data_IF_450422919804
#
_entry.id   IF_450422919804
#
_cell.length_a   1.000
_cell.length_b   1.000
_cell.length_c   1.000
_cell.angle_alpha   90.00
_cell.angle_beta   90.00
_cell.angle_gamma   90.00
#
_symmetry.space_group_name_H-M   'P 1'
#
loop_
_entity.id
_entity.type
_entity.pdbx_description
1 polymer ?
#
# COMPACT_ATOMS: atom_id res chain seq x y z
N UNK A 1 67.95 -40.00 2.28
CA UNK A 1 67.09 -38.94 2.29
C UNK A 1 66.14 -39.14 2.23
N UNK A 2 64.98 -39.68 2.57
CA UNK A 2 63.53 -39.69 2.72
C UNK A 2 62.57 -38.41 2.57
N UNK A 3 61.81 -38.79 1.70
CA UNK A 3 61.50 -37.37 0.98
C UNK A 3 59.78 -37.43 1.57
N UNK A 4 59.49 -35.93 2.33
CA UNK A 4 58.05 -35.95 3.19
C UNK A 4 57.68 -35.03 2.19
N UNK A 5 56.61 -35.34 1.76
CA UNK A 5 55.00 -34.58 0.63
C UNK A 5 54.87 -33.30 1.36
N UNK A 6 53.85 -32.60 0.99
CA UNK A 6 54.08 -31.17 1.88
C UNK A 6 52.56 -31.75 2.13
N UNK A 7 51.79 -31.50 3.40
CA UNK A 7 50.70 -31.05 3.89
C UNK A 7 49.96 -30.37 2.83
N UNK A 8 48.65 -30.60 2.52
CA UNK A 8 47.66 -29.99 1.69
C UNK A 8 46.76 -28.93 2.61
N UNK A 9 47.54 -27.68 2.44
CA UNK A 9 46.26 -26.83 2.59
C UNK A 9 44.64 -26.99 2.17
N UNK A 10 43.87 -26.87 3.30
CA UNK A 10 42.22 -26.68 2.78
C UNK A 10 42.20 -26.26 1.85
N UNK A 11 41.34 -26.71 0.69
CA UNK A 11 40.84 -25.58 -0.31
C UNK A 11 39.99 -25.82 0.23
N UNK A 12 39.52 -24.09 0.54
CA UNK A 12 38.16 -23.74 0.55
C UNK A 12 37.38 -24.46 -0.68
N UNK A 13 36.68 -24.97 -1.12
CA UNK A 13 35.61 -25.58 -1.79
C UNK A 13 34.54 -24.31 -2.03
N UNK A 14 34.60 -23.50 -3.20
CA UNK A 14 33.75 -22.56 -3.54
C UNK A 14 32.61 -23.49 -4.50
N UNK A 15 32.27 -23.97 -4.08
CA UNK A 15 31.18 -25.34 -4.88
C UNK A 15 30.20 -24.13 -5.59
N UNK A 16 30.37 -23.66 -6.74
CA UNK A 16 29.28 -23.14 -7.08
C UNK A 16 28.62 -24.59 -7.89
N UNK A 17 27.20 -24.86 -7.09
CA UNK A 17 26.20 -26.22 -7.59
C UNK A 17 25.77 -25.24 -8.57
N UNK A 18 25.53 -25.75 -9.87
CA UNK A 18 25.17 -25.75 -11.07
C UNK A 18 24.48 -27.19 -10.93
N UNK A 19 23.15 -26.67 -10.05
CA UNK A 19 22.64 -27.82 -10.09
C UNK A 19 21.68 -28.09 -11.38
N UNK A 20 21.00 -30.06 -11.58
CA UNK A 20 20.97 -29.75 -13.46
C UNK A 20 19.14 -29.36 -13.32
N UNK A 21 19.26 -28.33 -13.89
CA UNK A 21 17.83 -27.07 -14.32
C UNK A 21 16.81 -27.94 -14.44
N UNK A 22 16.51 -28.80 -14.35
CA UNK A 22 15.70 -30.38 -14.50
C UNK A 22 15.46 -31.57 -14.23
N UNK A 23 15.43 -31.53 -12.94
CA UNK A 23 15.09 -32.76 -12.54
C UNK A 23 15.00 -31.95 -10.23
N UNK A 24 13.83 -33.28 -10.09
CA UNK A 24 13.19 -33.31 -8.88
C UNK A 24 14.64 -33.32 -7.98
N UNK A 25 14.43 -31.66 -7.06
CA UNK A 25 15.85 -31.92 -5.82
C UNK A 25 14.78 -31.21 -4.70
N UNK A 26 15.45 -31.75 -3.80
CA UNK A 26 15.61 -31.36 -2.23
C UNK A 26 16.91 -30.51 -1.97
N UNK A 27 17.31 -29.60 -1.34
CA UNK A 27 17.91 -29.45 -0.60
C UNK A 27 17.74 -29.03 0.94
N UNK A 28 18.84 -29.51 1.97
CA UNK A 28 18.27 -29.55 3.18
C UNK A 28 19.96 -29.26 3.77
N UNK A 29 20.02 -27.93 3.88
CA UNK A 29 21.49 -27.10 4.35
C UNK A 29 21.04 -25.59 4.91
N UNK A 30 22.90 -25.15 5.06
CA UNK A 30 23.11 -23.93 5.44
C UNK A 30 23.99 -23.62 4.34
N UNK A 31 23.40 -22.23 3.94
CA UNK A 31 24.09 -21.65 3.27
C UNK A 31 25.20 -20.91 3.68
N UNK A 32 26.94 -20.45 3.00
CA UNK A 32 27.07 -18.77 3.58
C UNK A 32 27.89 -18.44 2.04
N UNK A 33 26.96 -17.10 1.80
CA UNK A 33 28.15 -16.64 0.67
C UNK A 33 27.02 -16.32 -0.34
N UNK A 34 27.41 -16.62 -1.60
CA UNK A 34 26.66 -16.12 -2.91
C UNK A 34 26.32 -17.53 -3.37
N UNK A 35 25.35 -17.97 -3.41
CA UNK A 35 23.85 -19.45 -4.19
C UNK A 35 23.53 -18.62 -5.35
N UNK A 36 23.41 -19.67 -6.05
CA UNK A 36 22.98 -19.36 -7.95
C UNK A 36 22.52 -20.59 -8.06
N UNK A 37 20.96 -20.77 -8.01
CA UNK A 37 20.19 -21.97 -8.09
C UNK A 37 18.94 -21.88 -9.01
N UNK A 38 18.98 -21.33 -10.32
CA UNK A 38 18.32 -21.12 -11.11
C UNK A 38 17.30 -22.79 -11.27
N UNK A 39 15.79 -22.48 -11.47
CA UNK A 39 15.34 -24.05 -11.74
C UNK A 39 14.23 -23.47 -13.35
N UNK A 40 13.87 -24.41 -14.25
CA UNK A 40 13.24 -24.86 -14.88
C UNK A 40 12.61 -25.87 -15.26
N UNK A 41 11.31 -26.04 -15.06
CA UNK A 41 10.27 -27.68 -15.00
C UNK A 41 11.08 -28.12 -14.55
N UNK A 42 11.27 -28.32 -13.25
CA UNK A 42 11.37 -29.01 -11.71
C UNK A 42 10.13 -28.94 -10.79
N UNK A 43 10.35 -30.02 -10.08
CA UNK A 43 9.16 -29.83 -8.83
C UNK A 43 10.81 -29.69 -7.65
N UNK A 44 10.57 -28.97 -6.71
CA UNK A 44 11.37 -28.66 -5.94
C UNK A 44 11.13 -28.18 -4.68
N UNK A 45 11.96 -28.85 -3.36
CA UNK A 45 11.55 -28.43 -2.10
C UNK A 45 12.86 -28.47 -1.51
N UNK A 46 12.86 -26.70 -1.15
CA UNK A 46 14.06 -26.15 -0.26
C UNK A 46 13.94 -26.70 1.03
N UNK A 47 14.69 -26.74 1.91
CA UNK A 47 14.74 -26.72 3.54
C UNK A 47 15.78 -25.66 4.19
N UNK A 48 16.04 -24.59 4.12
CA UNK A 48 17.09 -24.03 4.05
C UNK A 48 17.69 -22.84 5.28
N UNK A 49 18.74 -22.89 5.72
CA UNK A 49 18.70 -21.49 5.86
C UNK A 49 20.32 -20.25 5.02
N UNK A 50 20.00 -19.68 4.70
CA UNK A 50 20.97 -18.78 4.22
C UNK A 50 21.58 -17.35 4.56
N UNK A 51 22.94 -17.12 4.60
CA UNK A 51 23.46 -16.28 4.73
C UNK A 51 24.01 -15.70 4.06
N UNK A 52 23.83 -14.78 3.15
CA UNK A 52 24.25 -13.45 1.77
C UNK A 52 23.11 -13.47 0.41
N UNK A 53 24.15 -14.03 -0.39
CA UNK A 53 23.21 -13.53 -1.94
C UNK A 53 22.57 -14.84 -2.24
N UNK A 54 21.41 -14.74 -2.53
CA UNK A 54 20.84 -16.08 -3.05
C UNK A 54 19.96 -15.14 -4.38
N UNK A 55 20.16 -15.39 -5.81
CA UNK A 55 19.83 -15.91 -7.15
C UNK A 55 18.95 -17.04 -7.20
N UNK A 56 17.80 -17.43 -7.40
CA UNK A 56 17.04 -18.44 -7.25
C UNK A 56 15.76 -18.30 -8.73
N UNK A 57 16.17 -17.92 -9.73
CA UNK A 57 14.86 -17.93 -10.91
C UNK A 57 14.04 -19.09 -10.89
N UNK A 58 12.77 -18.65 -10.73
CA UNK A 58 11.77 -20.15 -11.15
C UNK A 58 10.92 -20.12 -12.57
N UNK A 59 11.06 -21.36 -13.56
CA UNK A 59 10.49 -21.16 -14.79
C UNK A 59 9.96 -22.39 -15.36
N UNK A 60 8.53 -22.14 -15.30
CA UNK A 60 7.87 -23.70 -15.34
C UNK A 60 7.99 -25.14 -14.07
N UNK A 61 7.91 -24.35 -13.00
CA UNK A 61 8.45 -25.07 -11.97
C UNK A 61 7.22 -25.15 -10.87
N UNK A 62 7.32 -26.11 -10.21
CA UNK A 62 5.91 -26.46 -8.50
C UNK A 62 7.33 -26.76 -7.78
N UNK A 63 7.19 -25.52 -6.54
CA UNK A 63 8.58 -24.95 -5.40
C UNK A 63 7.74 -25.13 -4.41
N UNK A 64 8.59 -25.42 -3.68
CA UNK A 64 8.00 -25.27 -2.37
C UNK A 64 9.44 -25.07 -1.08
N UNK A 65 9.81 -23.90 -0.97
CA UNK A 65 10.71 -23.18 0.18
C UNK A 65 10.59 -23.32 1.00
N UNK A 66 10.88 -23.21 2.32
CA UNK A 66 10.55 -23.48 3.41
C UNK A 66 12.19 -22.96 4.26
N UNK A 67 11.93 -22.02 4.83
CA UNK A 67 13.69 -21.46 5.48
C UNK A 67 14.05 -19.91 6.32
N UNK A 68 15.23 -19.19 6.19
CA UNK A 68 15.62 -18.59 6.60
C UNK A 68 16.81 -17.82 6.10
N UNK A 69 16.37 -16.50 5.09
CA UNK A 69 17.58 -16.16 4.59
C UNK A 69 17.94 -14.47 5.10
N UNK A 70 18.91 -14.27 5.41
CA UNK A 70 19.92 -13.30 5.96
C UNK A 70 20.57 -12.72 4.79
N UNK A 71 20.38 -11.47 3.98
CA UNK A 71 20.90 -10.91 2.84
C UNK A 71 19.76 -10.44 1.61
N UNK A 72 20.28 -10.85 0.83
CA UNK A 72 19.85 -10.57 -0.45
C UNK A 72 19.07 -11.77 -1.23
N UNK A 73 17.52 -11.58 -1.64
CA UNK A 73 17.24 -12.74 -2.55
C UNK A 73 16.51 -11.70 -3.76
N UNK A 74 16.96 -12.62 -4.78
CA UNK A 74 16.50 -12.54 -5.83
C UNK A 74 15.55 -14.01 -6.81
N UNK A 75 14.26 -13.74 -6.74
CA UNK A 75 13.65 -15.02 -7.46
C UNK A 75 12.44 -15.11 -7.82
N UNK A 76 12.91 -14.51 -9.29
CA UNK A 76 11.49 -13.89 -10.57
C UNK A 76 11.45 -15.59 -10.33
N UNK A 77 9.61 -15.13 -10.20
CA UNK A 77 9.13 -16.45 -10.80
C UNK A 77 7.82 -16.14 -11.72
N UNK A 78 7.87 -17.55 -12.94
CA UNK A 78 7.38 -17.50 -14.46
C UNK A 78 6.71 -18.74 -14.49
N UNK A 79 5.39 -18.89 -14.26
CA UNK A 79 4.32 -19.83 -14.98
C UNK A 79 5.07 -21.46 -13.73
N UNK A 80 5.04 -20.48 -12.65
CA UNK A 80 5.19 -21.39 -11.19
C UNK A 80 4.37 -22.00 -10.37
N UNK A 81 4.23 -22.74 -9.72
CA UNK A 81 3.64 -22.91 -8.59
C UNK A 81 3.80 -23.09 -7.73
N UNK A 82 4.30 -22.17 -6.63
CA UNK A 82 4.91 -22.18 -5.98
C UNK A 82 4.50 -21.54 -4.36
N UNK A 83 4.97 -22.32 -3.04
CA UNK A 83 4.52 -22.37 -1.50
C UNK A 83 5.82 -21.80 -0.94
N UNK A 84 6.42 -20.38 -0.62
CA UNK A 84 7.46 -19.87 -0.03
C UNK A 84 6.95 -20.03 1.71
N UNK A 85 8.22 -20.28 2.31
CA UNK A 85 7.64 -20.24 4.06
C UNK A 85 8.53 -20.12 4.64
N UNK A 86 8.68 -19.36 5.79
CA UNK A 86 9.12 -18.87 6.71
C UNK A 86 9.99 -17.29 7.28
N UNK A 87 11.37 -16.94 7.49
CA UNK A 87 11.49 -15.89 7.52
C UNK A 87 12.81 -15.04 6.95
N UNK A 88 12.29 -13.64 6.01
CA UNK A 88 13.30 -13.10 5.35
C UNK A 88 14.20 -11.84 6.15
N UNK A 89 15.09 -11.38 6.40
CA UNK A 89 16.01 -10.44 7.05
C UNK A 89 16.83 -9.61 5.72
N UNK A 90 16.27 -9.11 5.17
CA UNK A 90 17.03 -8.01 4.19
C UNK A 90 16.55 -7.86 2.67
N UNK A 91 17.14 -7.95 1.85
CA UNK A 91 15.93 -7.27 0.20
C UNK A 91 15.54 -8.33 -0.12
N UNK A 92 14.28 -8.37 -0.48
CA UNK A 92 13.79 -9.62 -1.26
C UNK A 92 13.48 -8.94 -2.93
N UNK A 93 13.46 -9.43 -3.86
CA UNK A 93 13.11 -8.96 -5.37
C UNK A 93 12.08 -10.39 -5.80
N UNK A 94 11.10 -10.22 -6.05
CA UNK A 94 10.10 -11.89 -5.73
C UNK A 94 9.27 -11.22 -7.46
N UNK A 95 9.96 -10.92 -8.49
CA UNK A 95 8.87 -10.78 -9.14
C UNK A 95 7.90 -12.02 -10.32
N UNK A 96 6.90 -11.79 -10.26
CA UNK A 96 5.77 -12.84 -10.50
C UNK A 96 5.11 -12.61 -11.56
N UNK A 97 5.05 -13.40 -13.21
CA UNK A 97 4.21 -13.78 -13.94
C UNK A 97 3.61 -14.95 -14.55
N UNK A 98 2.34 -15.00 -14.39
CA UNK A 98 1.80 -16.28 -14.83
C UNK A 98 1.64 -17.33 -13.81
N UNK A 99 1.72 -16.65 -12.49
CA UNK A 99 2.43 -17.93 -11.23
C UNK A 99 1.25 -17.61 -10.37
N UNK A 100 1.21 -19.36 -9.57
CA UNK A 100 0.19 -19.04 -8.72
C UNK A 100 1.07 -19.11 -7.06
N UNK A 101 1.26 -17.89 -6.26
CA UNK A 101 2.33 -18.13 -4.93
C UNK A 101 1.58 -18.18 -3.98
N UNK A 102 2.17 -18.71 -3.02
CA UNK A 102 1.07 -18.71 -1.40
C UNK A 102 2.61 -18.56 -0.47
N UNK A 103 2.70 -17.72 0.34
CA UNK A 103 4.00 -17.06 0.98
C UNK A 103 3.24 -17.04 2.41
N UNK A 104 4.01 -17.87 3.30
CA UNK A 104 3.61 -17.64 4.61
C UNK A 104 5.12 -17.51 5.23
N UNK A 105 4.83 -16.60 6.13
CA UNK A 105 6.13 -15.78 6.41
C UNK A 105 6.44 -14.81 7.24
N UNK A 106 7.48 -14.21 7.90
CA UNK A 106 7.83 -12.85 8.09
C UNK A 106 8.95 -12.19 7.13
N UNK A 107 9.00 -10.94 7.04
CA UNK A 107 9.81 -10.72 6.28
C UNK A 107 10.36 -8.83 7.09
N UNK A 108 11.73 -8.94 7.60
CA UNK A 108 12.35 -7.60 7.88
C UNK A 108 13.53 -7.09 6.98
N UNK A 109 12.88 -5.76 6.34
CA UNK A 109 13.55 -5.44 5.02
C UNK A 109 12.80 -4.71 4.34
N UNK A 110 13.23 -4.84 2.81
CA UNK A 110 12.66 -4.33 1.74
C UNK A 110 11.95 -5.53 0.43
N UNK A 111 11.14 -5.67 0.70
CA UNK A 111 10.48 -6.90 -0.56
C UNK A 111 9.67 -5.71 -1.66
N UNK A 112 10.19 -6.46 -2.70
CA UNK A 112 9.11 -6.05 -3.79
C UNK A 112 8.86 -6.98 -4.85
N UNK A 113 7.57 -7.40 -4.96
CA UNK A 113 6.79 -8.55 -5.21
C UNK A 113 6.23 -7.81 -6.29
N UNK A 114 7.05 -7.43 -7.80
CA UNK A 114 5.66 -6.84 -8.68
C UNK A 114 4.70 -8.39 -9.45
N UNK A 115 3.37 -7.87 -9.53
CA UNK A 115 2.15 -9.24 -10.11
C UNK A 115 2.32 -9.08 -11.04
N UNK A 116 1.98 -9.91 -11.96
CA UNK A 116 1.64 -10.00 -13.38
C UNK A 116 0.64 -11.36 -14.33
N UNK A 117 -0.86 -11.09 -14.13
CA UNK A 117 -1.58 -11.81 -14.40
C UNK A 117 -1.13 -13.13 -13.49
N UNK A 118 -1.28 -12.94 -11.98
CA UNK A 118 -0.46 -13.92 -11.03
C UNK A 118 -2.17 -14.23 -9.83
N UNK A 119 -1.99 -15.45 -8.92
CA UNK A 119 -3.19 -15.41 -8.15
C UNK A 119 -1.63 -15.68 -7.03
N UNK A 120 -1.81 -14.64 -6.05
CA UNK A 120 -1.02 -14.99 -4.60
C UNK A 120 -1.67 -14.78 -3.35
N UNK A 121 -1.41 -15.61 -2.11
CA UNK A 121 -1.90 -15.43 -0.81
C UNK A 121 -0.99 -15.22 0.26
N UNK A 122 -0.37 -14.34 0.44
CA UNK A 122 -0.08 -14.03 1.64
C UNK A 122 -0.41 -13.85 2.98
N UNK A 123 -0.05 -15.15 4.00
CA UNK A 123 -0.31 -14.78 5.35
C UNK A 123 1.05 -14.48 5.95
N UNK A 124 0.82 -13.20 6.70
CA UNK A 124 2.48 -13.24 7.64
C UNK A 124 2.27 -11.71 7.84
N UNK A 125 3.66 -11.64 8.25
CA UNK A 125 4.01 -9.87 8.78
C UNK A 125 5.33 -8.96 8.14
N UNK A 126 5.57 -8.21 7.52
CA UNK A 126 6.25 -7.36 7.41
C UNK A 126 6.43 -6.13 8.29
N UNK A 127 8.19 -6.11 8.88
CA UNK A 127 8.50 -4.54 9.31
C UNK A 127 9.74 -4.45 8.13
N UNK A 128 9.59 -2.98 7.67
CA UNK A 128 9.96 -2.28 6.38
C UNK A 128 9.37 -1.49 5.63
N UNK A 129 10.27 -1.41 4.25
CA UNK A 129 9.04 -0.96 3.10
C UNK A 129 8.58 -2.70 1.74
N UNK A 130 7.11 -2.51 1.92
CA UNK A 130 7.23 -3.00 0.51
C UNK A 130 6.07 -2.53 -0.66
N UNK A 131 7.03 -3.12 -1.65
CA UNK A 131 6.22 -2.40 -3.00
C UNK A 131 5.54 -4.09 -3.94
N UNK A 132 4.53 -3.58 -3.76
CA UNK A 132 3.75 -4.86 -4.81
C UNK A 132 3.03 -4.45 -5.64
N UNK A 133 3.29 -4.24 -7.12
CA UNK A 133 2.20 -3.19 -7.78
C UNK A 133 1.63 -4.46 -8.74
N UNK A 134 0.52 -4.23 -8.71
CA UNK A 134 -0.74 -5.51 -9.23
C UNK A 134 -1.04 -5.16 -10.51
N UNK A 135 -1.03 -6.12 -11.64
CA UNK A 135 -1.91 -5.85 -12.73
C UNK A 135 -2.63 -7.15 -13.50
N UNK A 136 -3.65 -7.61 -13.54
CA UNK A 136 -4.17 -8.27 -13.82
C UNK A 136 -4.26 -9.89 -13.03
N UNK A 137 -4.33 -9.54 -11.54
CA UNK A 137 -3.37 -10.52 -10.63
C UNK A 137 -5.10 -10.56 -9.47
N UNK A 138 -4.98 -11.58 -9.02
CA UNK A 138 -5.58 -11.79 -8.00
C UNK A 138 -5.17 -11.66 -6.29
N UNK A 139 -5.10 -11.22 -5.50
CA UNK A 139 -3.99 -11.27 -4.06
C UNK A 139 -5.41 -11.41 -2.75
N UNK A 140 -4.55 -11.98 -2.25
CA UNK A 140 -5.22 -12.06 -0.83
C UNK A 140 -3.97 -12.27 0.51
N UNK A 141 -3.79 -11.05 1.18
CA UNK A 141 -2.68 -10.88 2.34
C UNK A 141 -3.98 -10.91 3.32
N UNK A 142 -3.19 -11.52 4.23
CA UNK A 142 -3.52 -11.69 5.60
C UNK A 142 -2.54 -11.56 6.44
N UNK A 143 -2.35 -10.30 7.10
CA UNK A 143 -1.16 -10.20 7.93
C UNK A 143 -1.22 -8.82 8.59
N UNK A 144 0.21 -8.91 9.02
CA UNK A 144 0.42 -7.47 9.81
C UNK A 144 1.78 -6.80 8.83
N UNK A 145 1.52 -5.34 8.61
CA UNK A 145 2.23 -4.63 7.98
C UNK A 145 2.95 -3.26 8.56
N UNK A 146 4.59 -3.08 8.93
CA UNK A 146 5.18 -1.79 10.02
C UNK A 146 6.02 -1.39 9.25
N UNK A 147 5.34 -0.49 8.83
CA UNK A 147 6.32 0.75 7.64
C UNK A 147 5.74 1.26 6.46
N UNK A 148 6.10 0.34 5.47
CA UNK A 148 5.42 1.95 4.01
C UNK A 148 5.34 0.46 3.03
N UNK A 149 3.82 0.77 2.70
CA UNK A 149 3.45 -0.42 1.54
C UNK A 149 3.16 0.71 0.75
N UNK A 150 3.03 0.56 -0.84
CA UNK A 150 2.96 0.69 -2.39
C UNK A 150 2.57 -0.11 -2.81
N UNK A 151 1.04 -0.02 -3.14
CA UNK A 151 0.48 -1.18 -3.75
C UNK A 151 -0.50 -0.59 -5.13
N UNK A 152 -0.03 -0.26 -5.90
CA UNK A 152 -0.50 0.03 -6.87
C UNK A 152 -1.07 -0.86 -8.06
N UNK A 153 -2.54 -0.87 -8.10
CA UNK A 153 -3.40 -1.89 -8.50
C UNK A 153 -4.03 -1.48 -10.09
N UNK A 154 -3.94 -2.22 -10.90
CA UNK A 154 -4.55 -2.48 -12.00
C UNK A 154 -5.73 -3.74 -12.92
N UNK A 155 -6.81 -3.20 -12.93
CA UNK A 155 -7.35 -4.64 -13.19
C UNK A 155 -7.26 -5.94 -12.22
N UNK A 156 -7.16 -5.96 -11.14
CA UNK A 156 -6.67 -6.47 -9.84
C UNK A 156 -7.82 -6.94 -9.50
N UNK A 157 -7.73 -7.78 -8.42
CA UNK A 157 -9.09 -8.27 -7.31
C UNK A 157 -8.14 -8.16 -6.06
N UNK A 158 -8.20 -7.81 -4.99
CA UNK A 158 -7.52 -7.33 -3.98
C UNK A 158 -7.96 -7.74 -2.59
N UNK A 159 -7.84 -8.36 -1.61
CA UNK A 159 -8.42 -8.44 0.10
C UNK A 159 -7.51 -8.49 0.28
N UNK A 160 -7.49 -7.57 1.64
CA UNK A 160 -6.38 -6.99 2.65
C UNK A 160 -7.53 -7.73 4.06
N UNK A 161 -7.10 -8.71 4.90
CA UNK A 161 -7.53 -8.67 6.02
C UNK A 161 -6.07 -8.76 7.20
N UNK A 162 -5.72 -6.95 7.88
CA UNK A 162 -5.10 -7.25 9.27
C UNK A 162 -5.00 -5.86 9.36
N UNK A 163 -3.43 -5.84 9.67
CA UNK A 163 -2.99 -4.33 10.38
C UNK A 163 -2.00 -3.31 9.86
N UNK A 164 -1.87 -2.23 9.30
CA UNK A 164 -1.07 -1.31 9.20
C UNK A 164 -0.75 -0.56 9.57
N UNK A 165 0.47 -0.51 10.37
CA UNK A 165 1.54 0.72 11.25
C UNK A 165 2.24 1.27 10.52
N UNK A 166 2.22 2.71 9.98
CA UNK A 166 2.96 3.53 9.34
C UNK A 166 2.51 3.96 7.82
N UNK A 167 2.65 3.67 6.80
CA UNK A 167 2.35 4.60 5.58
C UNK A 167 1.86 4.02 4.59
N UNK A 168 0.57 3.71 3.39
CA UNK A 168 0.15 3.19 3.06
C UNK A 168 -0.10 3.75 1.56
N UNK A 169 -0.08 3.41 0.31
CA UNK A 169 -0.50 4.26 -0.63
C UNK A 169 -0.88 2.96 -1.69
N UNK A 170 -2.17 3.06 -1.98
CA UNK A 170 -3.09 2.33 -2.91
C UNK A 170 -3.27 2.43 -4.07
N UNK A 171 -3.13 3.28 -5.03
CA UNK A 171 -3.49 3.78 -5.90
C UNK A 171 -4.40 2.33 -6.73
N UNK A 172 -5.59 3.04 -7.08
CA UNK A 172 -6.21 1.71 -7.66
C UNK A 172 -7.42 1.87 -9.25
N UNK A 173 -6.99 1.14 -10.38
CA UNK A 173 -7.62 1.74 -11.44
C UNK A 173 -8.62 0.72 -12.06
N UNK A 174 -9.60 0.33 -12.09
CA UNK A 174 -10.26 -0.54 -12.50
C UNK A 174 -10.12 -1.71 -11.80
N UNK A 175 -10.57 -1.74 -10.54
CA UNK A 175 -9.62 -3.06 -9.69
C UNK A 175 -10.90 -3.03 -8.42
N UNK A 176 -11.26 -4.29 -7.71
CA UNK A 176 -12.18 -4.40 -6.97
C UNK A 176 -11.11 -4.25 -5.69
N UNK A 177 -11.56 -3.84 -4.75
CA UNK A 177 -10.68 -4.11 -3.24
C UNK A 177 -11.33 -4.42 -1.86
N UNK A 178 -11.20 -5.22 -0.93
CA UNK A 178 -11.74 -5.41 0.16
C UNK A 178 -10.61 -5.36 1.24
N UNK A 179 -10.88 -4.34 2.62
CA UNK A 179 -9.87 -4.14 2.89
C UNK A 179 -10.84 -3.92 4.82
N UNK A 180 -10.35 -5.62 5.11
CA UNK A 180 -10.79 -5.71 6.61
C UNK A 180 -9.14 -5.21 7.64
N UNK A 181 -9.52 -4.54 8.39
CA UNK A 181 -8.40 -4.16 9.59
C UNK A 181 -8.05 -2.95 10.32
N UNK A 182 -7.16 -2.78 10.75
CA UNK A 182 -6.85 -1.24 11.30
C UNK A 182 -5.50 -0.69 10.85
N UNK A 183 -5.69 0.92 9.86
CA UNK A 183 -4.75 1.21 9.59
C UNK A 183 -4.20 2.28 10.34
N UNK A 184 -3.10 2.56 11.50
CA UNK A 184 -2.53 3.89 11.76
C UNK A 184 -1.14 4.37 11.28
N UNK A 185 -1.36 5.38 10.88
CA UNK A 185 -0.83 6.36 10.01
C UNK A 185 -1.34 6.92 9.11
N UNK A 186 -0.87 7.10 7.84
CA UNK A 186 -0.99 7.79 6.65
C UNK A 186 -1.82 6.99 5.68
N UNK A 187 -2.69 6.84 4.88
CA UNK A 187 -3.47 6.16 4.00
C UNK A 187 -3.89 6.94 2.53
N UNK A 188 -3.11 6.84 1.33
CA UNK A 188 -3.24 7.35 0.20
C UNK A 188 -4.25 6.49 -0.38
N UNK A 189 -5.11 6.71 -1.17
CA UNK A 189 -5.97 5.04 -2.10
C UNK A 189 -6.32 6.31 -2.62
N UNK A 190 -5.83 6.93 -4.22
CA UNK A 190 -6.43 7.36 -5.54
C UNK A 190 -7.21 6.38 -5.83
N UNK A 191 -8.90 6.08 -6.17
CA UNK A 191 -9.48 5.07 -7.30
C UNK A 191 -9.80 5.94 -8.45
N UNK A 192 -9.88 5.17 -9.46
CA UNK A 192 -10.78 5.18 -10.73
C UNK A 192 -11.29 4.16 -11.57
N UNK A 193 -13.20 4.49 -11.70
CA UNK A 193 -13.42 3.46 -12.26
C UNK A 193 -13.15 1.60 -11.19
N UNK A 194 -12.87 2.24 -9.79
CA UNK A 194 -12.91 0.93 -9.31
C UNK A 194 -13.90 0.51 -8.19
N UNK A 195 -14.03 -0.70 -7.58
CA UNK A 195 -15.35 -0.67 -6.68
C UNK A 195 -14.51 -1.19 -5.08
N UNK A 196 -14.54 -0.26 -3.97
CA UNK A 196 -14.05 -0.75 -2.63
C UNK A 196 -14.77 -0.72 -1.67
N UNK A 197 -14.30 -2.05 -0.68
CA UNK A 197 -14.94 -1.94 0.35
C UNK A 197 -14.07 -2.06 1.72
N UNK A 198 -14.14 -1.06 2.69
CA UNK A 198 -13.37 -0.76 3.98
C UNK A 198 -14.20 -1.45 5.18
N UNK A 199 -13.65 -2.55 5.66
CA UNK A 199 -14.30 -3.00 7.04
C UNK A 199 -13.05 -2.68 8.62
N UNK A 200 -13.62 -1.53 8.80
CA UNK A 200 -12.44 -1.41 9.90
C UNK A 200 -12.65 0.10 11.07
N UNK A 201 -10.72 0.29 11.19
CA UNK A 201 -10.54 1.51 11.70
C UNK A 201 -9.45 2.18 11.66
N UNK A 202 -9.56 3.80 11.46
CA UNK A 202 -8.05 4.07 10.59
C UNK A 202 -7.97 5.04 12.18
N UNK A 203 -6.61 5.41 11.79
CA UNK A 203 -6.02 6.21 13.20
C UNK A 203 -5.66 7.21 12.73
N UNK A 204 -5.46 8.18 11.40
CA UNK A 204 -4.51 8.97 11.35
C UNK A 204 -5.10 10.26 10.30
N UNK A 205 -4.26 10.13 8.76
CA UNK A 205 -4.78 10.81 7.50
C UNK A 205 -4.78 9.51 6.54
N UNK A 206 -6.45 9.50 6.28
CA UNK A 206 -6.93 9.12 4.99
C UNK A 206 -6.68 10.38 3.63
N UNK A 207 -6.38 10.29 1.79
CA UNK A 207 -6.53 10.68 1.28
C UNK A 207 -7.11 9.44 0.55
N UNK A 208 -8.02 9.94 -0.29
CA UNK A 208 -8.95 8.72 -0.67
C UNK A 208 -9.76 9.76 -2.48
N UNK A 209 -9.19 10.02 -3.12
CA UNK A 209 -9.63 10.84 -4.26
C UNK A 209 -11.01 9.99 -4.91
N UNK A 210 -11.58 9.79 -5.98
CA UNK A 210 -12.18 8.89 -6.36
C UNK A 210 -13.35 9.83 -7.98
N UNK A 211 -12.91 8.88 -8.80
CA UNK A 211 -13.35 9.22 -9.94
C UNK A 211 -14.09 8.27 -10.71
N UNK A 212 -15.08 7.95 -10.78
CA UNK A 212 -16.28 7.37 -11.29
C UNK A 212 -16.09 5.95 -10.54
N UNK A 213 -15.89 5.68 -8.98
CA UNK A 213 -16.08 4.67 -8.37
C UNK A 213 -17.00 4.34 -7.30
N UNK A 214 -16.98 3.08 -6.89
CA UNK A 214 -18.50 2.82 -5.94
C UNK A 214 -17.32 2.51 -4.53
N UNK A 215 -17.70 3.22 -3.40
CA UNK A 215 -17.02 3.12 -2.01
C UNK A 215 -18.29 2.54 -1.22
N UNK A 216 -17.95 1.53 -0.20
CA UNK A 216 -18.28 1.36 0.96
C UNK A 216 -17.54 1.16 2.21
N UNK A 217 -17.87 2.65 3.55
CA UNK A 217 -16.89 2.35 4.39
C UNK A 217 -17.36 2.07 5.76
N UNK A 218 -17.35 1.01 5.97
CA UNK A 218 -18.16 0.68 7.29
C UNK A 218 -16.69 0.75 8.72
N UNK A 219 -16.82 2.09 9.18
CA UNK A 219 -15.47 1.86 10.04
C UNK A 219 -15.83 2.73 11.27
N UNK A 220 -14.33 3.29 11.99
CA UNK A 220 -14.34 4.81 12.34
C UNK A 220 -13.18 5.24 12.43
N UNK A 221 -13.09 6.08 11.78
CA UNK A 221 -11.38 7.33 11.44
C UNK A 221 -11.71 8.15 12.69
N UNK A 222 -10.35 8.33 13.13
CA UNK A 222 -10.01 9.57 14.30
C UNK A 222 -8.32 9.69 13.24
N UNK A 223 -8.68 11.36 13.08
CA UNK A 223 -7.97 12.34 12.72
C UNK A 223 -8.23 12.70 11.48
N UNK A 224 -7.38 13.18 10.25
CA UNK A 224 -7.99 14.20 8.95
C UNK A 224 -8.00 12.77 7.99
N UNK A 225 -9.71 13.14 7.50
CA UNK A 225 -9.95 12.39 6.20
C UNK A 225 -9.90 13.61 4.75
N UNK A 226 -9.96 13.09 3.89
CA UNK A 226 -9.46 14.76 2.66
C UNK A 226 -10.24 12.99 1.61
N UNK A 227 -11.31 13.00 0.99
CA UNK A 227 -12.08 12.33 0.32
C UNK A 227 -12.82 13.36 -1.18
N UNK A 228 -12.29 13.64 -1.70
CA UNK A 228 -12.65 14.21 -3.18
C UNK A 228 -13.39 13.36 -3.89
N UNK A 229 -15.13 13.23 -4.68
CA UNK A 229 -15.69 12.60 -5.09
C UNK A 229 -16.04 13.49 -6.20
N UNK A 230 -15.95 12.70 -7.64
CA UNK A 230 -16.57 13.07 -8.93
C UNK A 230 -17.25 12.08 -9.54
N UNK A 231 -18.93 11.85 -9.61
CA UNK A 231 -18.96 10.79 -10.52
C UNK A 231 -19.08 9.27 -9.56
N UNK A 232 -19.42 9.47 -8.06
CA UNK A 232 -19.25 8.30 -7.34
C UNK A 232 -20.27 8.07 -6.49
N UNK A 233 -20.36 6.41 -5.94
CA UNK A 233 -21.39 6.28 -5.08
C UNK A 233 -20.93 6.15 -4.14
N UNK A 234 -21.03 6.37 -2.89
CA UNK A 234 -20.45 6.08 -1.90
C UNK A 234 -21.66 6.22 -0.21
N UNK A 235 -20.92 4.45 0.54
CA UNK A 235 -22.32 4.42 1.35
C UNK A 235 -20.98 4.31 2.52
N UNK A 236 -21.24 5.73 3.59
CA UNK A 236 -20.40 4.90 4.80
C UNK A 236 -21.48 5.06 5.84
N UNK A 237 -20.76 3.84 6.72
CA UNK A 237 -21.81 3.41 8.07
C UNK A 237 -20.69 3.91 8.93
N UNK A 238 -20.27 4.41 9.95
CA UNK A 238 -19.13 4.80 10.94
C UNK A 238 -19.13 5.77 11.85
N UNK A 239 -18.31 6.00 12.52
CA UNK A 239 -17.76 7.08 13.46
C UNK A 239 -16.78 8.16 12.89
N UNK A 240 -16.30 9.34 12.72
CA UNK A 240 -14.93 10.30 12.37
C UNK A 240 -15.32 11.45 13.32
N UNK A 241 -14.24 11.08 13.54
CA UNK A 241 -14.12 12.00 14.92
C UNK A 241 -12.13 12.93 14.71
N UNK A 242 -12.28 14.19 14.38
CA UNK A 242 -11.32 15.06 13.40
C UNK A 242 -12.18 16.02 12.40
N UNK A 243 -10.88 15.98 11.00
CA UNK A 243 -11.55 16.96 10.57
C UNK A 243 -11.57 16.20 8.62
N UNK A 244 -12.87 16.56 8.50
CA UNK A 244 -13.27 15.82 7.06
C UNK A 244 -13.63 17.26 5.93
N UNK A 245 -12.79 17.15 4.85
CA UNK A 245 -12.99 17.41 3.49
C UNK A 245 -13.49 16.69 2.46
N UNK A 246 -14.39 17.14 2.38
CA UNK A 246 -15.14 15.95 0.99
C UNK A 246 -16.12 16.69 0.44
N UNK A 247 -15.28 16.87 -1.26
CA UNK A 247 -15.92 17.88 -1.74
C UNK A 247 -16.29 17.46 -2.98
N UNK A 248 -17.32 17.05 -3.36
CA UNK A 248 -18.55 16.29 -4.32
C UNK A 248 -18.64 16.39 -5.51
N UNK A 249 -18.95 15.93 -6.70
CA UNK A 249 -19.65 16.53 -8.04
C UNK A 249 -20.26 14.95 -8.76
N UNK A 250 -21.46 15.38 -8.78
CA UNK A 250 -22.46 14.74 -9.50
C UNK A 250 -22.18 12.98 -8.51
N UNK A 251 -22.07 13.24 -7.57
CA UNK A 251 -21.66 11.73 -6.33
C UNK A 251 -23.49 11.62 -6.01
N UNK A 252 -23.68 10.58 -5.82
CA UNK A 252 -24.56 9.92 -4.30
C UNK A 252 -23.71 9.29 -3.39
N UNK A 253 -24.34 10.11 -1.92
CA UNK A 253 -23.76 9.76 -0.93
C UNK A 253 -25.15 9.27 -0.05
N UNK A 254 -24.74 8.52 0.68
CA UNK A 254 -25.40 7.89 2.03
C UNK A 254 -24.12 7.49 3.32
N UNK A 255 -24.91 8.84 4.14
CA UNK A 255 -23.96 8.75 5.51
C UNK A 255 -24.74 8.47 6.87
N UNK A 256 -24.58 7.18 7.61
CA UNK A 256 -25.32 7.02 8.35
C UNK A 256 -24.20 6.62 9.84
N UNK A 257 -23.34 7.67 10.08
CA UNK A 257 -22.73 7.77 11.16
C UNK A 257 -22.79 8.68 12.15
N UNK A 258 -21.52 9.10 12.91
CA UNK A 258 -21.96 10.05 13.83
C UNK A 258 -19.69 11.22 12.99
N UNK A 259 -20.28 12.35 13.72
CA UNK A 259 -19.29 12.96 12.93
C UNK A 259 -18.75 14.04 14.57
N UNK A 260 -17.79 14.04 14.76
CA UNK A 260 -17.08 14.93 16.51
C UNK A 260 -15.64 15.69 15.69
N UNK A 261 -16.33 16.76 14.65
CA UNK A 261 -15.00 17.59 14.00
C UNK A 261 -15.32 18.90 13.38
N UNK A 262 -14.43 19.17 12.51
CA UNK A 262 -14.98 20.02 11.38
C UNK A 262 -15.23 19.35 9.97
N UNK A 263 -16.27 20.07 9.37
CA UNK A 263 -16.28 18.97 8.08
C UNK A 263 -16.30 20.27 7.32
N UNK A 264 -16.31 19.89 5.83
CA UNK A 264 -16.39 21.07 4.93
C UNK A 264 -16.51 20.32 3.42
N UNK A 265 -17.53 20.04 3.07
CA UNK A 265 -18.60 19.48 2.25
C UNK A 265 -19.01 20.29 1.20
N UNK A 266 -18.65 21.13 0.31
CA UNK A 266 -18.89 22.04 -0.88
C UNK A 266 -19.61 21.14 -2.19
N UNK A 267 -20.72 20.76 -2.10
CA UNK A 267 -21.32 19.90 -3.19
C UNK A 267 -21.83 20.37 -4.34
N UNK A 268 -21.78 19.79 -5.68
CA UNK A 268 -22.62 20.53 -7.20
C UNK A 268 -23.14 19.16 -7.76
N UNK A 269 -24.69 19.49 -8.03
CA UNK A 269 -25.65 18.12 -8.63
C UNK A 269 -25.09 17.28 -7.67
N UNK A 270 -25.47 16.78 -6.59
CA UNK A 270 -25.81 15.85 -5.80
C UNK A 270 -26.10 15.47 -4.92
N UNK A 271 -26.92 13.99 -4.76
CA UNK A 271 -28.07 13.65 -3.69
C UNK A 271 -27.40 12.87 -2.63
N UNK A 272 -27.23 13.69 -1.27
CA UNK A 272 -27.07 13.00 -0.10
C UNK A 272 -28.42 12.56 0.83
N UNK A 273 -28.26 11.60 1.47
CA UNK A 273 -28.73 10.93 2.56
C UNK A 273 -27.66 10.74 4.11
N UNK A 274 -28.18 12.05 4.49
CA UNK A 274 -27.34 12.02 6.12
C UNK A 274 -28.50 12.16 7.36
N UNK A 275 -28.14 10.35 7.60
CA UNK A 275 -28.80 10.47 9.15
C UNK A 275 -27.98 10.27 10.41
N UNK A 276 -26.97 11.23 10.31
CA UNK A 276 -25.96 11.02 11.42
C UNK A 276 -26.01 12.55 12.51
N UNK A 277 -25.35 12.24 13.67
CA UNK A 277 -25.19 12.87 14.19
C UNK A 277 -23.85 14.05 13.90
N UNK A 278 -23.90 15.27 14.33
CA UNK A 278 -22.84 16.25 13.39
C UNK A 278 -22.46 17.17 15.33
N UNK A 279 -21.16 16.90 15.74
CA UNK A 279 -21.31 17.97 16.98
C UNK A 279 -20.07 18.80 15.99
N UNK A 280 -20.31 20.33 15.86
CA UNK A 280 -19.89 21.44 15.31
C UNK A 280 -19.69 21.44 13.66
N UNK A 281 -18.59 22.71 13.64
CA UNK A 281 -18.83 23.89 12.35
C UNK A 281 -18.93 23.35 10.63
N UNK A 282 -20.18 23.51 10.06
CA UNK A 282 -20.23 23.34 8.54
C UNK A 282 -19.57 24.65 7.55
N UNK A 283 -19.27 24.60 6.81
CA UNK A 283 -18.99 25.91 5.54
C UNK A 283 -19.80 25.59 4.82
N UNK A 284 -20.97 25.05 4.52
CA UNK A 284 -21.28 24.99 3.13
C UNK A 284 -21.87 25.50 2.20
N UNK A 285 -21.15 25.99 0.84
CA UNK A 285 -22.66 26.67 -0.27
C UNK A 285 -22.76 26.03 -1.44
N UNK A 286 -23.98 25.11 -1.15
CA UNK A 286 -24.57 24.05 -1.80
C UNK A 286 -24.70 24.82 -3.38
N UNK A 287 -24.56 24.33 -4.43
CA UNK A 287 -24.81 24.96 -5.50
C UNK A 287 -25.75 23.60 -6.22
N UNK A 288 -26.59 23.26 -6.21
CA UNK A 288 -28.22 22.64 -7.12
C UNK A 288 -28.04 20.99 -6.46
N UNK A 289 -27.70 21.12 -5.37
CA UNK A 289 -28.28 18.94 -4.48
C UNK A 289 -29.21 19.16 -3.89
N UNK A 290 -29.77 18.36 -3.84
CA UNK A 290 -30.96 17.68 -3.20
C UNK A 290 -30.51 16.87 -2.00
N UNK A 291 -30.28 17.65 -0.80
CA UNK A 291 -29.88 16.73 0.60
C UNK A 291 -30.94 16.69 1.19
N UNK A 292 -31.12 15.45 1.94
CA UNK A 292 -31.74 15.04 3.60
C UNK A 292 -31.08 15.30 4.43
N UNK A 293 -31.35 15.55 5.51
CA UNK A 293 -30.47 15.35 6.62
C UNK A 293 -31.43 15.37 7.76
N UNK A 294 -31.88 14.23 8.24
CA UNK A 294 -32.67 13.59 9.90
C UNK A 294 -31.50 13.20 11.15
N UNK A 295 -30.51 14.48 11.21
CA UNK A 295 -29.74 13.98 12.23
C UNK A 295 -29.73 14.98 12.87
N UNK A 296 -29.00 14.58 14.22
CA UNK A 296 -29.02 16.12 15.75
C UNK A 296 -28.11 17.07 15.21
N UNK A 297 -27.77 18.19 15.03
CA UNK A 297 -26.61 18.94 14.54
C UNK A 297 -26.91 20.11 16.10
N UNK A 298 -25.76 19.98 16.69
CA UNK A 298 -25.43 20.60 17.58
C UNK A 298 -24.24 22.24 17.41
N UNK A 299 -24.12 22.28 16.44
CA UNK A 299 -23.49 23.81 16.30
C UNK A 299 -23.78 25.38 16.06
N UNK A 300 -22.84 26.42 16.45
CA UNK A 300 -22.84 27.70 16.51
C UNK A 300 -22.21 28.21 14.97
N UNK A 301 -23.54 28.56 14.50
CA UNK A 301 -23.76 29.64 13.56
C UNK A 301 -22.72 30.39 13.20
N UNK A 302 -21.54 30.88 12.84
CA UNK A 302 -21.27 32.21 12.52
C UNK A 302 -21.77 32.90 11.57
N UNK A 303 -22.89 33.18 11.62
CA UNK A 303 -23.45 34.29 10.93
C UNK A 303 -22.56 35.84 10.49
N UNK A 304 -21.58 35.49 9.65
CA UNK A 304 -20.87 36.70 9.32
C UNK A 304 -20.24 36.67 7.98
N UNK A 305 -20.25 36.65 6.39
CA UNK A 305 -19.50 36.36 5.35
C UNK A 305 -18.42 37.54 5.82
N UNK A 306 -17.20 36.97 5.65
CA UNK A 306 -16.00 37.47 5.43
C UNK A 306 -15.26 36.14 4.72
N UNK A 307 -14.44 35.86 3.35
CA UNK A 307 -13.94 34.68 3.24
C UNK A 307 -12.54 34.77 4.19
N UNK A 308 -12.41 33.61 5.21
CA UNK A 308 -11.17 33.74 5.49
C UNK A 308 -10.43 33.17 4.17
N UNK A 309 -9.18 33.53 5.04
CA UNK A 309 -8.38 32.99 3.32
C UNK A 309 -7.75 31.74 3.39
N UNK A 310 -8.43 31.51 2.09
CA UNK A 310 -8.22 30.32 1.68
C UNK A 310 -6.45 29.91 1.81
N UNK A 311 -6.41 29.08 2.75
CA UNK A 311 -5.14 28.65 3.28
C UNK A 311 -4.79 27.22 2.07
N UNK A 312 -3.61 27.58 1.80
CA UNK A 312 -3.69 26.50 0.62
C UNK A 312 -3.73 25.58 1.34
N UNK A 313 -4.08 24.08 1.33
CA UNK A 313 -4.57 22.61 1.92
C UNK A 313 -3.83 22.12 0.81
N UNK A 314 -3.39 22.60 -0.06
CA UNK A 314 -2.38 22.31 -1.52
C UNK A 314 -1.11 21.62 -0.95
N UNK A 315 -0.71 21.64 0.28
CA UNK A 315 0.79 21.14 0.70
C UNK A 315 0.14 19.60 1.51
N UNK A 316 -0.30 18.91 1.51
CA UNK A 316 -0.65 17.30 1.97
C UNK A 316 0.58 16.80 1.59
N UNK A 317 0.20 16.70 -0.47
CA UNK A 317 1.61 16.06 -1.24
C UNK A 317 3.00 16.93 -0.89
N UNK A 318 3.07 17.86 -0.70
CA UNK A 318 4.24 18.44 -0.48
C UNK A 318 4.47 18.27 1.69
N UNK A 319 3.77 17.84 2.13
CA UNK A 319 4.39 17.54 3.24
C UNK A 319 4.46 16.14 3.41
N UNK A 320 3.93 15.29 2.94
CA UNK A 320 4.14 13.54 2.29
C UNK A 320 5.58 13.85 1.87
N UNK A 321 5.96 14.71 0.43
CA UNK A 321 7.44 14.80 -0.06
C UNK A 321 8.36 15.52 0.88
N UNK A 322 7.99 16.40 1.79
CA UNK A 322 9.03 16.82 2.84
C UNK A 322 9.29 15.89 3.78
N UNK A 323 8.32 15.14 4.25
CA UNK A 323 8.40 14.03 5.50
C UNK A 323 9.70 13.32 5.12
N UNK A 324 9.32 12.77 3.65
CA UNK A 324 10.45 12.09 2.49
C UNK A 324 12.19 12.57 2.77
N UNK A 325 11.75 14.06 2.31
CA UNK A 325 13.07 14.08 2.14
C UNK A 325 13.60 15.57 3.34
N UNK A 326 13.22 15.20 4.58
CA UNK A 326 13.67 15.97 5.69
C UNK A 326 15.00 15.38 6.34
N UNK A 327 15.67 14.39 6.00
CA UNK A 327 16.91 13.73 6.07
C UNK A 327 18.27 14.52 5.76
N UNK A 328 18.08 15.55 4.94
CA UNK A 328 19.21 15.84 4.46
C UNK A 328 19.50 17.72 3.97
N UNK A 329 19.71 18.07 5.03
CA UNK A 329 20.14 19.84 4.76
C UNK A 329 19.44 20.87 4.44
N UNK A 330 19.45 22.18 5.24
CA UNK A 330 20.39 23.59 5.33
C UNK A 330 20.12 24.34 3.61
N UNK A 331 19.32 25.68 4.48
CA UNK A 331 19.04 27.10 4.27
C UNK A 331 19.35 27.27 2.38
N UNK A 332 17.99 28.38 2.52
CA UNK A 332 18.84 29.50 1.86
C UNK A 332 17.18 30.60 1.51
N UNK A 333 17.89 31.63 2.10
CA UNK A 333 16.66 32.82 2.09
C UNK A 333 16.02 33.58 0.62
N UNK A 334 15.10 34.19 1.03
CA UNK A 334 14.28 34.50 -0.16
C UNK A 334 14.16 36.71 -0.08
N UNK A 335 14.54 37.20 -1.30
CA UNK A 335 14.18 38.13 -1.37
C UNK A 335 13.34 38.19 -2.63
N UNK A 336 12.74 39.76 -2.32
CA UNK A 336 11.44 39.49 -3.44
C UNK A 336 12.01 40.77 -4.15
N UNK A 337 11.64 40.69 -5.65
CA UNK A 337 11.71 41.71 -7.08
C UNK A 337 9.99 42.01 -7.80
N UNK A 338 9.31 43.21 -6.98
CA UNK A 338 8.64 43.96 -7.96
C UNK A 338 8.57 43.94 -9.30
N UNK A 339 7.56 43.89 -9.73
CA UNK A 339 7.47 44.70 -11.39
C UNK A 339 6.49 45.42 -11.63
N UNK A 340 7.25 46.73 -12.16
CA UNK A 340 6.06 47.72 -12.59
C UNK A 340 5.24 47.69 -13.40
N UNK A 341 4.34 48.46 -13.33
CA UNK A 341 3.19 48.64 -14.63
C UNK A 341 3.90 49.66 -15.50
N UNK A 342 3.77 49.97 -16.87
CA UNK A 342 3.75 51.25 -17.69
C UNK A 342 3.22 50.66 -19.05
N UNK A 343 1.93 51.42 -19.15
CA UNK A 343 1.26 51.71 -20.52
C UNK A 343 1.04 51.58 -21.93
N UNK A 344 0.25 51.56 -22.61
CA UNK A 344 -0.92 52.83 -23.35
C UNK A 344 -2.01 52.25 -23.38
N UNK A 345 -2.81 53.44 -23.38
CA UNK A 345 -3.24 54.25 -24.11
C UNK A 345 -3.55 55.45 -23.41
#
# INVERSE_FOLDING_TARGET
MTYCPPTAVPKLLSNPLTKDTNSDTNDEGSHDGLLDDPQTNSDTNFESSHDGLLDDPQTNDDTNDEGSHDGLLNDPKTNSDTNDGGSYDGLLDDPQTNSDTNDEGSHDGFLDDPQTNSDTNDEGSHDGLLDDPQTNSNTNDEGSNDGFLDDPQTNSDTNYEGSHDGLLDDPQTNSDTNDEGSNDGLLDDPQTNSDTNYEGSHDGILDDPQTNSDTNDEGSHDGLLDDPQTNDDTDDEGSNDGLLDDPQTNSDTNDEGSHDGLLDDPQTNDDTDDEGNHDELLDDPPTNSDMNDEGVREGYNIAGGQPLLYYDFMNLERLILCLAENENTHVYEEQPERKKNIFFS
#
